data_IF_185245924660
#
_entry.id   IF_185245924660
#
_cell.length_a   1.000
_cell.length_b   1.000
_cell.length_c   1.000
_cell.angle_alpha   90.00
_cell.angle_beta   90.00
_cell.angle_gamma   90.00
#
_symmetry.space_group_name_H-M   'P 1'
#
loop_
_entity.id
_entity.type
_entity.pdbx_description
1 polymer ?
#
# COMPACT_ATOMS: atom_id res chain seq x y z
N UNK A 1 -26.12 -0.61 7.81
CA UNK A 1 -25.15 0.15 7.15
C UNK A 1 -24.80 -1.25 5.85
N UNK A 2 -24.97 -1.20 4.79
CA UNK A 2 -24.46 -2.50 3.84
C UNK A 2 -22.96 -2.01 3.49
N UNK A 3 -22.34 -3.51 3.72
CA UNK A 3 -21.05 -3.63 3.08
C UNK A 3 -21.12 -3.21 1.57
N UNK A 4 -20.68 -2.68 0.97
CA UNK A 4 -20.02 -2.71 -0.67
C UNK A 4 -19.12 -4.21 -0.92
N UNK A 5 -19.99 -4.94 -1.56
CA UNK A 5 -19.46 -5.79 -1.99
C UNK A 5 -19.43 -6.17 -3.06
N UNK A 6 -18.08 -6.69 -3.96
CA UNK A 6 -18.09 -6.87 -5.49
C UNK A 6 -18.37 -8.16 -5.47
N UNK A 7 -19.41 -8.04 -6.71
CA UNK A 7 -19.17 -9.62 -6.76
C UNK A 7 -18.60 -10.18 -8.49
N UNK A 8 -17.96 -10.88 -8.30
CA UNK A 8 -17.07 -11.61 -9.54
C UNK A 8 -17.37 -13.28 -9.71
N UNK A 9 -17.46 -13.60 -10.79
CA UNK A 9 -17.43 -15.26 -10.91
C UNK A 9 -16.18 -15.46 -11.78
N UNK A 10 -16.01 -16.30 -11.76
CA UNK A 10 -14.00 -17.34 -12.10
C UNK A 10 -14.53 -18.26 -12.54
N UNK A 11 -14.70 -18.50 -13.81
CA UNK A 11 -14.40 -19.93 -14.93
C UNK A 11 -13.29 -20.90 -14.62
N UNK A 12 -13.36 -22.32 -14.74
CA UNK A 12 -11.97 -22.73 -14.47
C UNK A 12 -11.17 -22.63 -15.34
N UNK A 13 -10.60 -21.46 -15.20
CA UNK A 13 -9.43 -21.44 -15.38
C UNK A 13 -8.25 -20.21 -14.60
N UNK A 14 -6.80 -20.38 -14.29
CA UNK A 14 -5.86 -20.05 -13.82
C UNK A 14 -5.70 -19.00 -14.36
N UNK A 15 -6.72 -17.88 -14.27
CA UNK A 15 -6.69 -16.36 -14.73
C UNK A 15 -6.89 -15.50 -13.94
N UNK A 16 -6.45 -14.68 -12.95
CA UNK A 16 -6.78 -13.76 -12.28
C UNK A 16 -7.26 -12.50 -12.03
N UNK A 17 -8.40 -12.29 -11.44
CA UNK A 17 -8.75 -10.81 -11.40
C UNK A 17 -8.16 -10.22 -10.29
N UNK A 18 -7.05 -9.17 -10.49
CA UNK A 18 -6.68 -8.34 -9.95
C UNK A 18 -7.47 -7.20 -9.30
N UNK A 19 -6.91 -6.90 -8.05
CA UNK A 19 -7.66 -5.62 -7.04
C UNK A 19 -6.90 -4.95 -6.35
N UNK A 20 -6.36 -3.68 -6.30
CA UNK A 20 -5.82 -3.12 -5.09
C UNK A 20 -6.26 -3.18 -3.75
N UNK A 21 -4.96 -3.60 -3.08
CA UNK A 21 -5.04 -3.89 -1.35
C UNK A 21 -5.25 -2.51 -0.87
N UNK A 22 -6.38 -1.84 0.06
CA UNK A 22 -6.17 -0.96 0.63
C UNK A 22 -5.44 -0.99 2.42
N UNK A 23 -5.33 -2.02 2.60
CA UNK A 23 -4.88 -2.25 4.45
C UNK A 23 -4.62 -3.39 4.34
N UNK A 24 -3.62 -3.81 5.27
CA UNK A 24 -2.69 -4.90 5.56
C UNK A 24 -3.63 -5.98 5.78
N UNK A 25 -5.10 -6.61 5.38
CA UNK A 25 -6.01 -7.72 5.16
C UNK A 25 -6.55 -7.51 3.58
N UNK A 26 -7.15 -8.45 3.61
CA UNK A 26 -8.83 -8.94 3.03
C UNK A 26 -9.53 -9.88 3.24
N UNK A 27 -10.75 -9.28 3.03
CA UNK A 27 -11.97 -10.31 3.49
C UNK A 27 -12.63 -10.66 2.49
N UNK A 28 -12.87 -11.90 2.03
CA UNK A 28 -13.80 -12.06 1.31
C UNK A 28 -14.98 -13.50 1.32
N UNK A 29 -16.28 -13.36 0.77
CA UNK A 29 -16.41 -15.26 0.50
C UNK A 29 -16.37 -15.49 -0.49
N UNK A 30 -16.07 -17.13 -0.64
CA UNK A 30 -16.02 -17.46 -1.53
C UNK A 30 -17.59 -18.69 -1.54
N UNK A 31 -17.61 -19.34 -3.11
CA UNK A 31 -18.74 -20.33 -3.24
C UNK A 31 -17.85 -20.78 -4.07
N UNK A 32 -17.40 -22.58 -3.70
CA UNK A 32 -16.28 -23.10 -4.97
C UNK A 32 -16.30 -24.42 -4.60
N UNK A 33 -16.15 -25.64 -5.38
CA UNK A 33 -16.38 -26.77 -4.25
C UNK A 33 -15.07 -27.15 -4.05
N UNK A 34 -13.82 -26.37 -4.43
CA UNK A 34 -12.55 -26.72 -4.44
C UNK A 34 -11.58 -25.83 -4.76
N UNK A 35 -10.02 -25.42 -4.62
CA UNK A 35 -9.50 -24.59 -5.56
C UNK A 35 -9.67 -23.02 -5.58
N UNK A 36 -9.85 -22.65 -4.39
CA UNK A 36 -10.05 -21.30 -4.41
C UNK A 36 -8.61 -20.54 -4.50
N UNK A 37 -7.95 -19.96 -5.31
CA UNK A 37 -6.91 -19.00 -5.35
C UNK A 37 -7.36 -17.79 -5.27
N UNK A 38 -5.68 -17.55 -4.19
CA UNK A 38 -5.56 -15.92 -3.70
C UNK A 38 -3.89 -15.25 -4.41
N UNK A 39 -3.49 -14.62 -4.97
CA UNK A 39 -2.26 -14.32 -5.52
C UNK A 39 -2.54 -12.76 -4.46
N UNK A 40 -1.14 -12.68 -3.80
CA UNK A 40 -0.45 -11.65 -3.45
C UNK A 40 0.69 -10.69 -4.14
N UNK A 41 0.53 -10.01 -4.66
CA UNK A 41 1.65 -9.17 -5.62
C UNK A 41 2.22 -8.00 -5.00
N UNK A 42 2.72 -7.38 -5.38
CA UNK A 42 3.70 -5.68 -5.62
C UNK A 42 2.80 -5.37 -6.54
N UNK A 43 2.01 -5.58 -8.00
CA UNK A 43 1.76 -5.01 -9.25
C UNK A 43 0.60 -5.60 -9.15
N UNK A 44 -0.61 -5.33 -10.32
CA UNK A 44 -2.02 -6.01 -10.65
C UNK A 44 -1.34 -7.24 -12.07
N UNK A 45 -0.96 -8.25 -11.76
CA UNK A 45 -0.23 -8.85 -12.61
C UNK A 45 0.46 -10.07 -11.40
N UNK A 46 0.35 -11.56 -12.31
CA UNK A 46 1.55 -12.19 -11.32
C UNK A 46 2.96 -11.96 -11.92
N UNK A 47 3.34 -11.74 -10.56
CA UNK A 47 5.34 -11.76 -11.01
C UNK A 47 5.71 -11.79 -9.97
N UNK A 48 7.23 -12.60 -9.74
CA UNK A 48 8.04 -12.16 -8.87
C UNK A 48 8.30 -10.57 -7.82
N UNK A 49 8.15 -10.52 -6.83
CA UNK A 49 7.88 -11.61 -5.69
C UNK A 49 5.96 -11.82 -5.58
N UNK A 50 5.80 -12.77 -5.02
CA UNK A 50 4.07 -13.10 -5.12
C UNK A 50 4.51 -14.11 -3.93
N UNK A 51 3.04 -14.37 -3.08
CA UNK A 51 2.60 -15.37 -2.62
C UNK A 51 1.19 -15.88 -3.33
N UNK A 52 1.17 -17.18 -3.29
CA UNK A 52 -0.06 -17.63 -3.74
C UNK A 52 -0.48 -18.51 -2.51
N UNK A 53 -1.66 -18.53 -2.13
CA UNK A 53 -2.87 -18.92 -1.60
C UNK A 53 -3.81 -19.34 -2.08
N UNK A 54 -3.85 -20.92 -1.88
CA UNK A 54 -4.42 -21.97 -2.19
C UNK A 54 -5.25 -22.35 -1.00
N UNK A 55 -6.94 -22.31 -0.73
CA UNK A 55 -7.55 -22.55 0.01
C UNK A 55 -8.62 -23.79 -1.00
N UNK A 56 -8.98 -24.88 0.01
CA UNK A 56 -9.28 -25.75 -0.46
C UNK A 56 -9.17 -26.73 -1.64
N UNK A 57 -8.09 -26.62 -1.89
CA UNK A 57 -6.93 -27.46 -3.23
C UNK A 57 -6.70 -29.10 -2.81
N UNK A 58 -6.68 -29.83 -4.05
CA UNK A 58 -6.40 -31.06 -3.79
C UNK A 58 -7.88 -31.96 -3.43
N UNK A 59 -8.75 -31.50 -4.51
CA UNK A 59 -10.26 -31.94 -4.18
C UNK A 59 -10.80 -31.20 -2.76
N UNK A 60 -10.79 -30.22 -2.23
CA UNK A 60 -10.97 -29.38 -0.75
C UNK A 60 -10.34 -30.24 0.22
N UNK A 61 -9.04 -30.58 0.02
CA UNK A 61 -8.52 -31.68 1.16
C UNK A 61 -7.65 -30.63 2.48
N UNK A 62 -6.38 -29.93 1.47
CA UNK A 62 -5.98 -28.82 2.41
C UNK A 62 -5.52 -27.50 1.79
N UNK A 63 -4.79 -26.43 2.36
CA UNK A 63 -4.71 -25.37 2.01
C UNK A 63 -2.90 -24.91 2.21
N UNK A 64 -2.61 -24.25 1.26
CA UNK A 64 -1.07 -24.09 1.45
C UNK A 64 -0.43 -22.15 0.87
N UNK A 65 0.57 -22.18 1.12
CA UNK A 65 0.82 -20.61 0.68
C UNK A 65 2.18 -21.09 -0.28
N UNK A 66 2.45 -20.82 -1.03
CA UNK A 66 3.67 -20.80 -1.73
C UNK A 66 4.21 -19.65 -2.25
N UNK A 67 5.59 -19.47 -2.06
CA UNK A 67 6.19 -17.76 -2.05
C UNK A 67 6.91 -18.36 -4.00
N UNK A 68 6.64 -17.55 -4.63
CA UNK A 68 6.99 -17.34 -6.06
C UNK A 68 6.75 -18.38 -6.86
N UNK A 69 5.98 -19.37 -6.81
CA UNK A 69 5.65 -20.40 -7.50
C UNK A 69 6.49 -22.08 -7.29
N UNK A 70 7.83 -21.60 -6.22
CA UNK A 70 8.50 -22.87 -5.92
C UNK A 70 7.97 -23.49 -5.07
N UNK A 71 8.78 -24.47 -5.02
CA UNK A 71 8.63 -26.10 -4.18
C UNK A 71 9.54 -26.35 -3.35
N UNK A 72 9.66 -26.63 -1.76
CA UNK A 72 8.60 -26.94 -1.64
C UNK A 72 7.16 -25.43 -1.19
N UNK A 73 5.98 -25.80 -1.32
CA UNK A 73 4.83 -24.78 -0.45
C UNK A 73 5.70 -24.67 0.96
N UNK A 74 5.56 -23.52 1.40
CA UNK A 74 6.14 -22.08 2.46
C UNK A 74 5.32 -22.74 4.07
N UNK A 75 3.78 -23.00 4.08
CA UNK A 75 2.98 -23.47 4.66
C UNK A 75 2.21 -24.29 4.03
N UNK A 76 1.18 -25.48 4.92
CA UNK A 76 0.47 -26.37 4.38
C UNK A 76 -0.32 -26.72 5.59
N UNK A 77 -1.44 -26.79 5.41
CA UNK A 77 -2.53 -27.66 6.50
C UNK A 77 -3.49 -28.13 6.29
N UNK A 78 -3.65 -29.49 6.30
CA UNK A 78 -5.16 -29.69 6.10
C UNK A 78 -6.87 -29.37 6.31
N UNK A 79 -7.34 -28.99 5.23
CA UNK A 79 -8.44 -28.60 5.57
C UNK A 79 -9.75 -29.14 4.68
N UNK A 80 -9.94 -30.27 5.65
CA UNK A 80 -10.96 -30.97 4.36
C UNK A 80 -12.62 -30.61 4.91
N UNK A 81 -12.83 -30.33 3.44
CA UNK A 81 -14.42 -29.57 3.16
C UNK A 81 -13.95 -28.18 3.73
N UNK A 82 -12.74 -27.54 3.81
CA UNK A 82 -13.10 -26.15 3.74
C UNK A 82 -14.02 -25.14 2.95
N UNK A 83 -13.88 -25.49 1.98
CA UNK A 83 -14.89 -24.43 0.66
C UNK A 83 -16.35 -25.63 0.91
N UNK A 84 -17.17 -24.83 -0.07
CA UNK A 84 -18.58 -25.45 -0.43
C UNK A 84 -19.48 -25.14 -1.39
N UNK A 85 -19.61 -25.84 -2.53
CA UNK A 85 -20.20 -25.00 -4.10
C UNK A 85 -21.54 -24.68 -3.88
N UNK A 86 -22.34 -24.95 -2.65
CA UNK A 86 -23.41 -24.63 -2.27
C UNK A 86 -23.75 -23.23 -1.59
N UNK A 87 -23.06 -23.29 -0.78
CA UNK A 87 -22.34 -22.20 0.33
C UNK A 87 -21.46 -21.10 0.04
N UNK A 88 -21.57 -20.19 0.23
CA UNK A 88 -20.75 -18.35 0.61
C UNK A 88 -20.13 -19.27 1.65
N UNK A 89 -18.67 -19.21 1.73
CA UNK A 89 -17.32 -19.39 3.16
C UNK A 89 -16.70 -17.97 3.33
N UNK A 90 -16.78 -17.51 4.35
CA UNK A 90 -16.09 -16.41 4.51
C UNK A 90 -14.60 -16.57 4.64
N UNK A 91 -13.44 -16.22 4.69
CA UNK A 91 -12.35 -16.27 4.78
C UNK A 91 -11.61 -14.21 4.65
N UNK A 92 -10.44 -14.75 5.51
CA UNK A 92 -9.66 -13.69 5.65
C UNK A 92 -8.12 -13.67 5.62
N UNK A 93 -7.07 -12.85 4.85
CA UNK A 93 -5.59 -13.17 4.81
C UNK A 93 -5.26 -11.68 5.27
N UNK A 94 -4.38 -11.69 6.05
CA UNK A 94 -3.49 -10.68 7.08
C UNK A 94 -1.96 -10.68 6.62
N UNK A 95 -1.36 -9.42 6.65
CA UNK A 95 -0.38 -9.24 6.92
C UNK A 95 0.05 -8.30 7.69
N UNK A 96 1.29 -8.20 8.68
CA UNK A 96 1.51 -7.79 9.68
C UNK A 96 2.84 -7.98 9.96
N UNK A 97 3.88 -7.01 10.26
CA UNK A 97 5.33 -7.57 10.52
C UNK A 97 5.92 -8.60 10.00
N UNK A 98 5.90 -8.88 8.71
CA UNK A 98 6.53 -10.01 8.11
C UNK A 98 6.03 -11.67 8.09
N UNK A 99 4.61 -11.33 8.56
CA UNK A 99 3.81 -12.74 8.87
C UNK A 99 2.63 -12.32 8.26
N UNK A 100 2.59 -13.60 7.53
CA UNK A 100 0.89 -13.70 6.39
C UNK A 100 0.19 -14.75 7.23
N UNK A 101 -1.11 -14.81 7.50
CA UNK A 101 -2.09 -15.25 7.90
C UNK A 101 -3.42 -15.72 7.46
N UNK A 102 -3.95 -16.49 7.05
CA UNK A 102 -5.01 -17.17 6.72
C UNK A 102 -6.07 -17.56 7.79
N UNK A 103 -7.42 -16.82 7.17
CA UNK A 103 -8.10 -17.40 8.85
C UNK A 103 -9.52 -17.41 7.92
N UNK A 104 -10.52 -18.08 9.02
CA UNK A 104 -11.99 -18.38 8.33
C UNK A 104 -13.08 -17.36 9.03
N UNK A 105 -13.62 -16.93 8.82
CA UNK A 105 -15.04 -15.94 9.07
C UNK A 105 -15.98 -16.90 10.46
N UNK A 106 -16.09 -16.67 11.59
CA UNK A 106 -16.35 -16.80 12.60
C UNK A 106 -15.08 -17.77 13.44
N UNK A 107 -13.89 -18.14 13.00
CA UNK A 107 -12.96 -18.98 13.81
C UNK A 107 -12.38 -17.69 14.58
N UNK A 108 -11.36 -18.36 15.56
CA UNK A 108 -10.71 -17.49 16.71
C UNK A 108 -9.58 -16.91 16.45
N UNK A 109 -8.72 -17.95 14.85
CA UNK A 109 -7.43 -17.84 14.79
C UNK A 109 -7.07 -17.90 13.41
N UNK A 110 -6.51 -17.73 12.84
CA UNK A 110 -5.97 -18.45 11.69
C UNK A 110 -6.12 -19.83 11.42
N UNK A 111 -5.54 -20.63 10.37
CA UNK A 111 -5.48 -21.82 9.97
C UNK A 111 -4.44 -22.21 9.50
N UNK A 112 -3.96 -21.25 8.97
CA UNK A 112 -2.56 -21.15 7.99
C UNK A 112 -1.58 -19.98 8.54
N UNK A 113 -0.52 -20.18 8.32
CA UNK A 113 0.72 -18.98 8.42
C UNK A 113 1.76 -19.07 7.87
N UNK A 114 2.49 -17.86 7.69
CA UNK A 114 4.00 -18.55 7.08
C UNK A 114 4.77 -16.91 7.63
N UNK A 115 5.62 -16.91 8.26
CA UNK A 115 6.38 -15.75 8.65
C UNK A 115 7.66 -15.74 7.69
N UNK A 116 7.84 -14.63 6.67
CA UNK A 116 8.45 -14.74 5.80
C UNK A 116 9.82 -14.20 6.14
N UNK A 117 10.91 -14.58 6.31
CA UNK A 117 12.29 -13.96 6.37
C UNK A 117 12.69 -12.74 6.02
N UNK A 118 12.14 -12.54 4.45
CA UNK A 118 12.31 -11.41 3.00
C UNK A 118 10.90 -10.84 2.76
N UNK A 119 9.79 -10.46 3.58
CA UNK A 119 8.62 -9.96 3.42
C UNK A 119 9.33 -8.71 2.17
N UNK A 120 7.74 -9.18 1.58
CA UNK A 120 7.76 -7.62 0.47
C UNK A 120 6.14 -7.20 0.40
N UNK A 121 6.47 -5.96 -0.17
CA UNK A 121 5.34 -4.59 -0.27
C UNK A 121 4.29 -5.86 -0.75
N UNK A 122 2.93 -5.90 -0.54
CA UNK A 122 1.60 -6.61 -0.74
C UNK A 122 0.66 -5.43 -1.25
N UNK A 123 0.32 -4.58 -2.81
CA UNK A 123 -0.12 -3.89 -3.01
C UNK A 123 -1.58 -4.26 -3.99
N UNK A 124 -1.29 -5.56 -4.29
CA UNK A 124 -2.56 -5.97 -5.32
C UNK A 124 -2.78 -7.58 -4.70
N UNK A 125 -4.22 -7.88 -4.71
CA UNK A 125 -4.77 -9.32 -4.42
C UNK A 125 -5.37 -9.62 -5.78
N UNK A 126 -4.67 -11.03 -6.53
CA UNK A 126 -5.46 -11.50 -7.27
C UNK A 126 -6.48 -12.57 -6.96
N UNK A 127 -7.54 -13.25 -7.44
CA UNK A 127 -8.34 -14.06 -7.42
C UNK A 127 -8.97 -14.85 -8.90
N UNK A 128 -8.66 -16.04 -8.83
CA UNK A 128 -9.44 -17.14 -9.48
C UNK A 128 -9.90 -18.08 -8.73
N UNK A 129 -10.45 -19.50 -9.40
CA UNK A 129 -10.81 -20.89 -9.51
C UNK A 129 -10.19 -21.20 -10.76
N UNK A 130 -9.50 -22.55 -10.62
CA UNK A 130 -8.84 -23.74 -11.38
C UNK A 130 -9.17 -25.05 -11.46
N UNK A 131 -8.44 -25.89 -11.57
CA UNK A 131 -8.64 -27.49 -11.68
C UNK A 131 -9.86 -27.44 -11.53
N UNK A 132 -10.99 -27.29 -12.13
CA UNK A 132 -12.56 -27.94 -12.20
C UNK A 132 -13.34 -27.01 -11.27
N UNK A 133 -12.82 -26.21 -11.10
CA UNK A 133 -13.52 -24.89 -9.97
C UNK A 133 -14.04 -24.24 -10.87
N UNK A 134 -15.17 -23.77 -10.29
CA UNK A 134 -16.04 -22.72 -10.76
C UNK A 134 -16.35 -21.42 -9.63
N UNK A 135 -16.00 -20.58 -9.31
CA UNK A 135 -15.89 -19.21 -7.94
C UNK A 135 -16.94 -18.54 -7.96
N UNK A 136 -18.12 -18.41 -7.07
CA UNK A 136 -18.75 -16.63 -7.10
C UNK A 136 -17.87 -16.84 -5.64
N UNK A 137 -17.43 -15.42 -6.19
CA UNK A 137 -16.78 -14.29 -5.02
C UNK A 137 -17.45 -12.91 -4.81
N UNK A 138 -17.24 -12.94 -3.60
CA UNK A 138 -18.21 -11.36 -2.73
C UNK A 138 -16.37 -11.00 -2.10
N UNK A 139 -16.45 -10.31 -2.75
CA UNK A 139 -15.15 -9.33 -2.27
C UNK A 139 -15.12 -8.07 -1.75
N UNK A 140 -15.26 -7.90 -0.14
CA UNK A 140 -15.34 -6.79 0.76
C UNK A 140 -14.44 -5.39 0.02
N UNK A 141 -15.39 -4.46 -0.56
CA UNK A 141 -14.51 -3.09 -1.12
C UNK A 141 -13.81 -2.48 -0.26
N UNK A 142 -12.41 -2.59 -0.65
CA UNK A 142 -11.26 -2.24 0.03
C UNK A 142 -11.67 -0.71 0.30
N UNK A 143 -12.49 -0.06 -1.07
CA UNK A 143 -12.89 1.61 -0.99
C UNK A 143 -13.65 1.88 -1.30
N UNK A 144 -15.13 1.49 -0.13
CA UNK A 144 -15.95 1.74 0.46
C UNK A 144 -16.29 2.90 1.19
N UNK A 145 -16.25 4.53 0.96
CA UNK A 145 -16.38 5.13 1.51
C UNK A 145 -17.87 5.42 1.97
N UNK A 146 -18.68 5.45 2.90
CA UNK A 146 -20.23 5.72 3.43
C UNK A 146 -20.46 6.68 2.59
N UNK A 147 -21.33 6.71 1.54
CA UNK A 147 -22.13 7.45 0.65
C UNK A 147 -23.84 7.86 1.46
N UNK A 148 -23.67 8.38 2.46
CA UNK A 148 -25.10 9.18 3.27
C UNK A 148 -24.60 10.48 3.70
N UNK A 149 -25.38 11.28 3.12
CA UNK A 149 -25.14 12.91 3.72
C UNK A 149 -25.65 13.38 4.75
N UNK A 150 -24.83 13.93 6.13
CA UNK A 150 -25.57 14.83 7.04
C UNK A 150 -25.09 16.02 7.17
N UNK A 151 -25.57 16.89 6.66
CA UNK A 151 -25.58 18.78 6.96
C UNK A 151 -24.49 18.72 8.36
N UNK A 152 -23.23 19.02 8.42
CA UNK A 152 -22.94 20.01 9.06
C UNK A 152 -22.00 21.13 8.88
N UNK A 153 -22.70 22.44 9.21
CA UNK A 153 -22.23 23.40 8.45
C UNK A 153 -21.32 23.62 9.38
N UNK A 154 -20.24 24.08 8.03
CA UNK A 154 -19.07 24.37 8.68
C UNK A 154 -18.56 25.24 7.38
N UNK A 155 -18.20 26.70 7.66
CA UNK A 155 -17.58 27.40 6.89
C UNK A 155 -16.09 27.66 6.94
N UNK A 156 -15.99 27.50 6.31
CA UNK A 156 -13.71 28.18 5.75
C UNK A 156 -12.72 26.79 5.65
N UNK A 157 -12.04 27.61 4.40
CA UNK A 157 -11.11 26.89 4.30
C UNK A 157 -10.46 25.41 4.34
N UNK A 158 -9.82 25.11 3.13
CA UNK A 158 -9.44 23.60 3.21
C UNK A 158 -8.19 22.53 3.80
N UNK A 159 -8.32 21.99 4.51
CA UNK A 159 -7.50 21.16 5.32
C UNK A 159 -6.56 20.13 4.61
N UNK A 160 -5.60 20.60 4.50
CA UNK A 160 -4.58 18.86 3.95
C UNK A 160 -4.68 17.76 5.24
N UNK A 161 -4.95 16.67 4.42
CA UNK A 161 -4.97 15.41 5.61
C UNK A 161 -3.76 14.57 4.48
N UNK A 162 -2.92 13.93 6.09
CA UNK A 162 -2.11 12.90 5.77
C UNK A 162 -2.88 11.51 6.06
N UNK A 163 -2.89 10.73 4.96
CA UNK A 163 -3.35 9.29 5.08
C UNK A 163 -2.39 8.65 5.44
N UNK A 164 -2.47 7.36 6.08
CA UNK A 164 -2.06 6.29 6.78
C UNK A 164 -1.75 5.30 5.51
N UNK A 165 -0.75 5.23 5.03
CA UNK A 165 -0.65 4.29 3.77
C UNK A 165 0.79 2.98 3.67
N UNK A 166 0.22 1.90 3.09
CA UNK A 166 1.48 1.10 2.62
C UNK A 166 1.66 0.33 1.59
N UNK A 167 2.85 -0.13 1.55
CA UNK A 167 2.60 -1.36 0.23
C UNK A 167 2.60 -0.41 -0.97
N UNK A 168 2.80 0.74 -1.04
CA UNK A 168 2.53 1.68 -2.57
C UNK A 168 0.85 2.06 -3.09
N UNK A 169 0.39 1.69 -2.01
CA UNK A 169 -1.19 2.02 -1.87
C UNK A 169 -1.14 4.09 -1.95
N UNK A 170 -1.86 4.57 -2.59
CA UNK A 170 -2.23 5.92 -3.32
C UNK A 170 -3.17 6.03 -2.89
N UNK A 171 -3.97 6.70 -1.73
CA UNK A 171 -5.58 7.52 -1.25
C UNK A 171 -6.08 8.18 -1.79
N UNK A 172 -7.10 8.18 -2.65
CA UNK A 172 -7.89 8.76 -3.58
C UNK A 172 -7.13 10.65 -3.21
N UNK A 173 -7.40 11.17 -3.99
CA UNK A 173 -6.92 12.93 -4.29
C UNK A 173 -5.76 12.92 -3.25
N UNK A 174 -5.03 11.85 -3.65
CA UNK A 174 -3.14 12.25 -3.13
C UNK A 174 -2.84 13.01 -4.14
N UNK A 175 -1.59 14.16 -3.55
CA UNK A 175 -0.80 14.89 -3.97
C UNK A 175 0.25 14.46 -5.40
N UNK A 176 0.57 14.67 -6.24
CA UNK A 176 1.41 14.85 -7.26
C UNK A 176 2.77 15.10 -7.28
N UNK A 177 3.47 14.93 -6.65
CA UNK A 177 4.67 15.42 -6.53
C UNK A 177 5.87 15.67 -7.03
N UNK A 178 6.28 14.56 -8.40
CA UNK A 178 7.20 14.66 -9.10
C UNK A 178 6.77 13.59 -10.04
N UNK A 179 7.92 12.76 -11.27
CA UNK A 179 7.88 12.05 -11.82
C UNK A 179 9.22 11.56 -11.73
N UNK A 180 9.54 9.76 -12.04
CA UNK A 180 10.60 9.10 -12.21
C UNK A 180 10.39 7.77 -12.88
N UNK A 181 9.76 7.88 -14.10
CA UNK A 181 9.53 6.96 -15.44
C UNK A 181 8.07 6.84 -14.69
N UNK A 182 6.88 6.95 -13.61
CA UNK A 182 5.62 6.70 -13.07
C UNK A 182 5.92 8.00 -12.49
N UNK A 183 4.18 8.15 -12.01
CA UNK A 183 4.11 9.74 -11.36
C UNK A 183 4.66 9.23 -9.82
N UNK A 184 5.20 10.19 -9.07
CA UNK A 184 5.67 10.42 -7.21
C UNK A 184 4.33 11.25 -6.88
N UNK A 185 4.44 10.50 -5.73
CA UNK A 185 3.56 10.93 -4.36
C UNK A 185 4.23 11.48 -3.49
N UNK A 186 3.80 12.69 -2.99
CA UNK A 186 4.11 13.37 -1.53
C UNK A 186 4.03 12.29 -0.56
N UNK A 187 5.06 11.83 -0.15
CA UNK A 187 5.05 11.14 1.37
C UNK A 187 5.52 11.64 2.40
N UNK A 188 5.45 10.59 3.20
CA UNK A 188 5.97 10.71 4.68
C UNK A 188 6.16 9.51 5.68
N UNK A 189 7.37 9.57 6.31
CA UNK A 189 7.25 8.24 6.99
C UNK A 189 8.90 8.37 7.67
N UNK A 190 7.94 7.67 9.36
CA UNK A 190 8.97 7.19 10.66
C UNK A 190 10.56 6.83 10.13
N UNK A 191 11.46 7.26 10.65
CA UNK A 191 12.92 7.05 10.44
C UNK A 191 13.76 7.54 11.41
N UNK A 192 14.17 7.00 12.58
CA UNK A 192 14.97 7.25 13.71
C UNK A 192 14.68 8.74 14.46
N UNK A 193 13.64 7.78 14.84
CA UNK A 193 13.25 9.25 15.58
C UNK A 193 12.27 9.93 14.79
N UNK A 194 12.62 10.92 13.95
CA UNK A 194 12.19 11.65 12.93
C UNK A 194 10.80 11.35 12.13
N UNK A 195 9.98 12.15 11.94
CA UNK A 195 8.97 12.17 10.50
C UNK A 195 9.55 12.88 9.57
N UNK A 196 10.14 11.81 8.25
CA UNK A 196 10.30 12.51 7.22
C UNK A 196 9.67 12.24 5.87
N UNK A 197 9.23 13.89 5.68
CA UNK A 197 8.99 14.07 4.29
C UNK A 197 10.06 13.36 3.18
N UNK A 198 8.82 12.49 2.05
CA UNK A 198 9.84 12.34 0.78
C UNK A 198 8.91 11.61 -0.55
N UNK A 199 9.50 10.57 -1.07
CA UNK A 199 8.69 10.19 -2.44
C UNK A 199 8.29 8.92 -2.62
N UNK A 200 6.73 8.67 -2.38
CA UNK A 200 6.25 7.46 -3.01
C UNK A 200 6.18 6.77 -4.18
N UNK A 201 6.74 5.88 -4.41
CA UNK A 201 6.76 5.52 -5.94
C UNK A 201 6.00 4.23 -5.70
N UNK A 202 4.90 4.28 -6.66
CA UNK A 202 3.52 3.04 -6.03
C UNK A 202 4.31 1.78 -6.42
N UNK A 203 5.49 1.53 -8.18
CA UNK A 203 5.52 0.16 -8.42
C UNK A 203 6.42 -0.33 -7.74
N UNK A 204 7.38 0.70 -6.51
CA UNK A 204 8.42 0.25 -5.79
C UNK A 204 7.46 -0.48 -4.42
N UNK A 205 6.16 -0.09 -3.80
CA UNK A 205 5.71 -0.42 -2.64
C UNK A 205 6.15 0.40 -1.48
N UNK A 206 7.26 1.46 -1.94
CA UNK A 206 7.61 2.00 -1.14
C UNK A 206 7.85 3.84 -0.65
N UNK A 207 7.66 4.63 0.14
CA UNK A 207 8.21 5.67 0.56
C UNK A 207 9.30 5.63 0.87
N UNK A 208 10.11 6.04 -0.26
CA UNK A 208 11.92 6.78 0.28
C UNK A 208 12.04 7.84 0.91
N UNK A 209 12.73 8.26 2.06
CA UNK A 209 12.83 9.32 2.93
C UNK A 209 14.37 9.26 3.03
N UNK A 210 15.03 10.74 2.80
CA UNK A 210 16.56 10.99 2.79
C UNK A 210 16.92 11.22 4.58
N UNK A 211 17.55 10.24 4.85
CA UNK A 211 18.42 10.60 6.33
C UNK A 211 19.95 10.15 6.36
N UNK A 212 20.37 11.06 7.05
CA UNK A 212 21.85 10.50 7.38
C UNK A 212 23.21 10.33 6.24
N UNK A 213 22.91 10.73 5.34
CA UNK A 213 23.80 10.72 3.71
C UNK A 213 22.47 9.35 3.25
N UNK A 214 21.72 8.91 3.05
CA UNK A 214 21.67 7.88 2.61
C UNK A 214 19.60 7.65 2.38
N UNK A 215 19.10 6.74 1.71
CA UNK A 215 17.99 6.60 1.04
C UNK A 215 17.33 5.65 1.43
N UNK A 216 16.15 5.85 2.25
CA UNK A 216 15.55 4.74 3.16
C UNK A 216 14.59 4.49 2.88
N UNK A 217 13.78 3.01 1.89
CA UNK A 217 12.92 2.60 1.94
C UNK A 217 12.07 2.26 3.10
N UNK A 218 10.47 2.65 3.05
CA UNK A 218 9.55 2.72 4.17
C UNK A 218 8.27 2.20 3.37
N UNK A 219 7.72 0.44 4.10
CA UNK A 219 6.79 0.65 3.46
C UNK A 219 5.61 0.62 4.38
N UNK A 220 5.66 1.60 5.31
CA UNK A 220 4.86 2.06 6.17
C UNK A 220 4.87 3.57 6.08
N UNK A 221 3.97 4.24 5.41
CA UNK A 221 3.89 5.85 5.15
C UNK A 221 3.24 6.62 5.26
N UNK A 222 2.82 7.75 5.50
CA UNK A 222 1.57 8.73 5.12
C UNK A 222 1.84 9.20 3.14
N UNK A 223 0.61 9.35 2.91
CA UNK A 223 0.27 10.50 1.79
C UNK A 223 -0.32 11.71 1.74
N UNK A 224 0.04 12.63 1.47
CA UNK A 224 -0.27 14.14 1.64
C UNK A 224 -2.20 13.63 0.14
N UNK A 225 -2.74 14.21 1.01
CA UNK A 225 -4.27 13.73 0.17
C UNK A 225 -5.10 14.86 0.57
N UNK A 226 -6.28 15.46 -0.52
CA UNK A 226 -7.15 16.37 -0.06
C UNK A 226 -7.23 17.89 -0.24
N UNK A 227 -5.72 18.22 -0.51
CA UNK A 227 -5.50 19.43 -1.02
C UNK A 227 -4.89 19.83 -2.39
N UNK A 228 -5.00 20.80 -2.82
CA UNK A 228 -4.28 21.98 -4.24
C UNK A 228 -3.37 22.67 -3.92
N UNK A 229 -2.42 22.00 -3.36
CA UNK A 229 -1.50 22.83 -3.17
C UNK A 229 -0.32 23.34 -4.20
N UNK A 230 0.50 24.46 -4.13
CA UNK A 230 1.19 25.00 -4.90
C UNK A 230 3.05 24.81 -5.55
N UNK A 231 3.21 24.28 -5.75
CA UNK A 231 4.82 24.50 -5.50
C UNK A 231 5.77 25.87 -6.33
N UNK A 232 6.42 26.50 -5.02
CA UNK A 232 7.16 27.56 -5.19
C UNK A 232 8.44 27.69 -5.54
N UNK A 233 8.84 27.80 -6.54
CA UNK A 233 10.85 28.02 -6.51
C UNK A 233 11.40 28.91 -5.22
N UNK A 234 12.27 28.23 -4.11
CA UNK A 234 12.74 29.40 -3.52
C UNK A 234 14.60 28.17 -3.69
N UNK A 235 15.10 29.35 -2.91
CA UNK A 235 16.61 28.85 -2.34
C UNK A 235 16.99 29.34 -1.04
N UNK A 236 17.99 28.17 -0.55
CA UNK A 236 18.61 28.80 0.96
C UNK A 236 17.41 28.11 1.81
N UNK A 237 17.23 29.14 2.34
CA UNK A 237 16.40 28.97 3.99
C UNK A 237 15.37 29.97 4.03
N UNK A 238 14.59 30.47 2.97
CA UNK A 238 13.59 31.34 1.79
C UNK A 238 12.77 30.65 2.41
N UNK A 239 11.93 30.28 3.57
CA UNK A 239 10.81 29.41 3.61
C UNK A 239 9.76 30.25 3.72
N UNK A 240 8.56 30.20 2.60
CA UNK A 240 6.94 31.05 2.66
C UNK A 240 6.18 30.55 3.83
N UNK A 241 6.02 31.49 4.35
CA UNK A 241 4.92 31.68 5.76
C UNK A 241 3.75 30.46 5.51
N UNK A 242 2.88 30.51 4.36
CA UNK A 242 2.43 29.34 3.99
C UNK A 242 3.02 27.94 3.66
N UNK A 243 3.99 27.73 3.74
CA UNK A 243 4.53 26.47 3.23
C UNK A 243 4.08 25.25 4.58
N UNK A 244 3.58 24.41 3.57
CA UNK A 244 3.21 23.12 3.98
C UNK A 244 4.31 22.06 5.07
N UNK A 245 3.93 21.69 6.60
CA UNK A 245 4.50 21.13 6.85
C UNK A 245 4.56 19.61 6.67
N UNK A 246 5.48 19.26 6.35
CA UNK A 246 5.46 17.68 5.57
C UNK A 246 6.11 16.50 6.88
N UNK A 247 6.77 17.00 8.37
CA UNK A 247 7.21 16.50 9.40
C UNK A 247 8.07 16.96 10.45
N UNK A 248 9.13 16.44 11.06
CA UNK A 248 10.15 17.11 11.65
C UNK A 248 11.45 15.97 11.91
N UNK A 249 12.12 16.47 12.76
CA UNK A 249 13.44 15.94 13.38
C UNK A 249 13.21 15.32 14.52
N UNK A 250 14.40 14.67 14.68
CA UNK A 250 14.42 13.83 16.25
C UNK A 250 14.46 14.77 17.62
N UNK A 251 14.83 16.21 16.96
CA UNK A 251 14.99 17.41 18.12
C UNK A 251 13.36 18.02 17.63
N UNK A 252 12.62 17.66 17.21
CA UNK A 252 11.36 18.63 17.06
C UNK A 252 11.44 19.77 15.91
N UNK A 253 12.78 19.91 15.35
CA UNK A 253 12.81 20.73 14.06
C UNK A 253 11.25 20.66 12.93
N UNK A 254 10.71 21.50 12.55
CA UNK A 254 10.00 21.07 11.50
C UNK A 254 10.75 20.99 10.15
N UNK A 255 10.54 20.23 9.93
CA UNK A 255 10.27 19.51 8.18
C UNK A 255 9.36 20.20 7.08
N UNK A 256 9.50 20.71 5.98
CA UNK A 256 8.77 21.03 5.15
C UNK A 256 8.82 19.88 4.11
N UNK A 257 7.94 20.36 2.91
CA UNK A 257 8.21 19.03 1.74
C UNK A 257 8.54 20.12 0.49
N UNK A 258 9.62 19.76 0.04
CA UNK A 258 10.23 19.69 -1.32
C UNK A 258 10.49 19.06 -2.38
N UNK A 259 10.51 19.90 -3.60
CA UNK A 259 10.86 18.81 -4.82
C UNK A 259 12.40 19.25 -5.13
N UNK A 260 12.64 18.84 -6.59
CA UNK A 260 14.50 19.45 -6.94
C UNK A 260 14.56 18.03 -8.34
N UNK A 261 13.93 19.06 -9.35
CA UNK A 261 14.66 18.27 -10.63
C UNK A 261 15.99 17.94 -10.38
N UNK A 262 16.31 16.21 -10.41
CA UNK A 262 17.50 15.65 -10.62
C UNK A 262 17.76 15.04 -11.67
N UNK A 263 18.59 14.84 -12.47
CA UNK A 263 18.91 14.33 -13.84
C UNK A 263 17.66 14.24 -14.47
N UNK A 264 16.66 12.91 -15.01
CA UNK A 264 15.84 12.81 -15.58
C UNK A 264 14.79 12.86 -14.74
N UNK A 265 14.64 13.22 -13.62
CA UNK A 265 13.56 12.72 -12.18
C UNK A 265 12.79 14.32 -11.96
N UNK A 266 12.00 14.03 -11.53
CA UNK A 266 11.60 15.20 -10.54
C UNK A 266 10.89 14.77 -9.04
N UNK A 267 11.62 15.01 -8.08
CA UNK A 267 11.50 14.48 -6.93
C UNK A 267 11.58 14.72 -5.76
N UNK A 268 10.86 13.84 -4.71
CA UNK A 268 10.30 14.42 -3.19
C UNK A 268 11.13 14.50 -2.97
N UNK A 269 11.46 15.31 -1.80
CA UNK A 269 12.73 15.33 -0.42
C UNK A 269 11.94 15.89 0.54
N UNK A 270 12.83 15.84 1.97
CA UNK A 270 12.73 16.96 2.76
C UNK A 270 13.59 18.43 2.85
N UNK A 271 12.56 19.88 2.97
CA UNK A 271 13.35 21.07 3.41
C UNK A 271 14.06 21.01 4.95
N UNK A 272 15.17 21.30 5.08
CA UNK A 272 15.24 21.53 6.51
C UNK A 272 15.68 22.80 6.66
N UNK A 273 14.72 23.72 7.76
CA UNK A 273 15.26 24.81 7.37
C UNK A 273 16.66 25.61 8.20
N UNK A 274 17.22 24.72 9.50
CA UNK A 274 18.53 25.21 9.83
C UNK A 274 19.66 24.64 9.22
N UNK A 275 19.51 23.53 7.90
CA UNK A 275 20.64 23.38 6.88
C UNK A 275 20.16 24.10 5.74
N UNK A 276 19.37 25.13 5.71
CA UNK A 276 19.14 25.75 4.46
C UNK A 276 19.29 25.25 2.73
N UNK A 277 18.77 23.68 3.15
CA UNK A 277 18.80 23.09 1.02
C UNK A 277 17.34 21.93 1.82
N UNK A 278 17.23 21.81 0.13
CA UNK A 278 16.48 20.79 0.31
C UNK A 278 17.21 19.08 0.00
N UNK A 279 17.18 17.99 1.03
CA UNK A 279 17.60 16.72 0.69
C UNK A 279 16.49 16.11 -0.04
N UNK A 280 17.01 15.35 -1.20
CA UNK A 280 16.40 14.44 -1.58
C UNK A 280 16.92 13.01 -1.86
N UNK A 281 15.97 11.62 -1.38
CA UNK A 281 16.34 10.59 -1.71
C UNK A 281 16.71 9.83 -3.30
N UNK A 282 18.18 9.91 -3.40
CA UNK A 282 18.30 9.32 -5.01
C UNK A 282 19.10 7.97 -4.84
N UNK A 283 19.11 6.68 -6.09
CA UNK A 283 19.70 6.09 -5.77
C UNK A 283 20.92 5.50 -4.96
N UNK A 284 19.82 5.25 -3.48
CA UNK A 284 21.01 5.00 -2.68
C UNK A 284 21.38 5.70 -1.29
N UNK A 285 21.50 7.49 -1.72
CA UNK A 285 21.59 8.25 -1.16
C UNK A 285 21.15 9.51 -0.97
N UNK A 286 21.23 9.97 0.00
CA UNK A 286 20.48 11.60 0.46
C UNK A 286 21.52 12.85 -0.08
N UNK A 287 21.00 13.51 -1.09
CA UNK A 287 21.26 14.63 -1.78
C UNK A 287 20.99 15.91 -1.41
N UNK A 288 21.88 16.39 -1.04
CA UNK A 288 21.70 17.87 -0.67
C UNK A 288 21.62 19.14 -1.73
N UNK A 289 20.47 19.87 -1.87
CA UNK A 289 20.09 21.33 -3.03
C UNK A 289 20.09 22.26 -2.34
N UNK A 290 20.79 23.71 -2.61
CA UNK A 290 20.59 24.73 -2.11
C UNK A 290 18.82 25.30 -3.32
N UNK A 291 18.83 25.05 -3.92
CA UNK A 291 17.82 25.79 -5.41
C UNK A 291 16.82 24.29 -5.25
N UNK A 292 15.36 24.60 -4.62
CA UNK A 292 14.16 24.00 -4.73
C UNK A 292 13.10 24.22 -5.08
N UNK A 293 11.80 23.19 -5.34
CA UNK A 293 10.49 23.55 -4.96
C UNK A 293 9.89 23.40 -3.90
N UNK A 294 9.33 24.36 -3.24
CA UNK A 294 9.09 24.20 -2.07
C UNK A 294 6.96 23.93 -2.21
N UNK A 295 6.62 23.00 -1.40
CA UNK A 295 5.52 23.06 -1.19
C UNK A 295 4.66 24.21 -0.06
N UNK A 296 3.53 24.71 -0.71
CA UNK A 296 2.63 25.25 -0.11
C UNK A 296 1.11 25.28 -0.43
N UNK A 297 0.48 25.75 0.95
CA UNK A 297 -1.07 26.22 0.47
C UNK A 297 -1.59 27.04 -0.21
N UNK A 298 -2.52 27.15 -1.25
CA UNK A 298 -3.41 28.42 -1.41
C UNK A 298 -3.79 29.43 -0.62
#
# INVERSE_FOLDING_TARGET
>A
MALRVSALTTEDKLEYHFYPVTAGQIQFRVKAANDAHIALTTGPQEGDPMYEIFIGGWSNSKSVIRKNRTKPDVAEVETPGILSGDDYRGFWIRWDDGTLTVGKEGDSGPFLSYADPEPFGIGYFGVCTAWGAIGDWLIEDPGATPSAPLEVRALGAGSECWCDASGGMIPPAAVEGGNDGETLFVGRARHEGALIPGKVKPSHCVCYVPWGGEEHGKTDYQVLCGCSPKWVPVSGGNIPQNAIPGGETEDGEPLFVGRVQHEDTLTIGKVQPSHSVCYIPFAGSEIAFPDYEILVSQ
#
